data_IF_181747127663
#
_entry.id   IF_181747127663
#
_cell.length_a   1.000
_cell.length_b   1.000
_cell.length_c   1.000
_cell.angle_alpha   90.00
_cell.angle_beta   90.00
_cell.angle_gamma   90.00
#
_symmetry.space_group_name_H-M   'P 1'
#
loop_
_entity.id
_entity.type
_entity.pdbx_description
1 polymer ?
#
# COMPACT_ATOMS: atom_id res chain seq x y z
N UNK A 1 8.02 -5.50 -3.18
CA UNK A 1 8.08 -6.47 -2.22
C UNK A 1 7.27 -7.60 -3.12
N UNK A 2 6.78 -8.47 -2.54
CA UNK A 2 6.54 -9.67 -3.12
C UNK A 2 4.58 -9.11 -3.30
N UNK A 3 4.34 -9.56 -4.04
CA UNK A 3 2.42 -8.86 -4.37
C UNK A 3 1.70 -9.39 -2.88
N UNK A 4 2.08 -10.25 -1.91
CA UNK A 4 1.15 -10.68 -0.80
C UNK A 4 1.59 -9.97 0.64
N UNK A 5 3.66 -9.19 0.07
CA UNK A 5 3.92 -8.45 1.20
C UNK A 5 3.08 -6.99 1.11
N UNK A 6 2.61 -6.73 0.07
CA UNK A 6 1.65 -5.64 0.22
C UNK A 6 1.01 -5.46 0.80
N UNK A 7 -0.02 -6.86 0.91
CA UNK A 7 -1.11 -6.93 1.49
C UNK A 7 -0.51 -6.70 3.84
N UNK A 8 0.48 -7.18 4.09
CA UNK A 8 1.66 -7.53 4.94
C UNK A 8 1.27 -5.82 5.19
N UNK A 9 1.66 -5.05 4.56
CA UNK A 9 2.28 -4.06 4.82
C UNK A 9 1.32 -2.93 4.97
N UNK A 10 0.06 -3.07 4.25
CA UNK A 10 -1.32 -2.51 4.23
C UNK A 10 -1.49 -2.82 5.94
N UNK A 11 -1.52 -4.22 6.16
CA UNK A 11 -2.06 -4.28 7.77
C UNK A 11 -1.18 -3.96 8.92
N UNK A 12 0.25 -3.64 8.39
CA UNK A 12 1.00 -3.17 9.23
C UNK A 12 0.69 -1.75 9.28
N UNK A 13 0.61 -1.02 8.58
CA UNK A 13 0.10 0.62 8.23
C UNK A 13 -1.07 0.96 9.39
N UNK A 14 -2.06 -0.09 8.74
CA UNK A 14 -3.33 0.19 9.67
C UNK A 14 -3.59 0.01 11.06
N UNK A 15 -3.18 -1.24 11.25
CA UNK A 15 -3.03 -1.27 12.79
C UNK A 15 -1.97 0.33 13.58
N UNK A 16 -0.94 1.07 12.90
CA UNK A 16 -0.46 2.17 13.09
C UNK A 16 -0.90 3.15 12.71
N UNK A 17 -2.62 3.05 12.46
CA UNK A 17 -3.27 4.36 12.24
C UNK A 17 -2.98 5.00 11.16
N UNK A 18 -2.26 4.68 10.36
CA UNK A 18 -1.78 5.42 9.07
C UNK A 18 -2.88 5.32 8.04
N UNK A 19 -2.85 6.72 7.78
CA UNK A 19 -4.21 7.08 7.17
C UNK A 19 -3.81 5.85 5.46
N UNK A 20 -4.45 5.44 5.35
CA UNK A 20 -4.46 4.43 3.60
C UNK A 20 -5.76 5.42 3.04
N UNK A 21 -5.17 5.53 1.71
CA UNK A 21 -5.83 6.62 0.57
C UNK A 21 -6.53 5.16 -0.25
N UNK A 22 -5.86 4.75 -0.56
CA UNK A 22 -5.95 2.87 -1.59
C UNK A 22 -6.21 2.09 -0.73
N UNK A 23 -6.33 0.63 -0.64
CA UNK A 23 -6.34 -0.45 0.09
C UNK A 23 -5.62 -1.42 -1.36
N UNK A 24 -4.86 -2.23 -0.64
CA UNK A 24 -3.97 -3.16 -1.96
C UNK A 24 -4.85 -3.80 -2.84
N UNK A 25 -4.80 -2.70 -4.08
CA UNK A 25 -5.51 -2.93 -5.26
C UNK A 25 -4.68 -3.61 -7.03
N UNK A 26 -5.11 -4.78 -7.35
CA UNK A 26 -4.49 -4.98 -8.57
C UNK A 26 -4.67 -4.24 -9.85
N UNK A 27 -3.76 -3.63 -10.32
CA UNK A 27 -3.57 -2.10 -11.45
C UNK A 27 -3.43 -3.15 -12.46
N UNK A 28 -3.94 -2.74 -13.27
CA UNK A 28 -4.67 -3.19 -14.73
C UNK A 28 -3.32 -3.55 -15.87
N UNK A 29 -1.63 -2.79 -15.22
CA UNK A 29 -0.40 -2.91 -15.59
C UNK A 29 0.11 -4.53 -14.93
N UNK A 30 -0.53 -5.05 -14.21
CA UNK A 30 0.25 -6.37 -13.47
C UNK A 30 0.69 -5.94 -12.45
N UNK A 31 0.18 -5.03 -11.47
CA UNK A 31 0.95 -4.75 -9.99
C UNK A 31 0.36 -4.90 -8.75
N UNK A 32 0.35 -4.96 -7.87
CA UNK A 32 -0.47 -4.95 -6.91
C UNK A 32 0.27 -3.84 -5.75
N UNK A 33 -0.51 -2.38 -5.47
CA UNK A 33 0.08 -1.60 -4.85
C UNK A 33 -1.23 -1.06 -3.67
N UNK A 34 -0.84 -0.19 -2.41
CA UNK A 34 -1.24 0.40 -1.56
C UNK A 34 -0.78 1.52 -1.52
N UNK A 35 -1.59 2.54 -1.54
CA UNK A 35 -1.47 3.99 -0.94
C UNK A 35 -2.07 4.62 0.09
N UNK A 36 -1.37 5.49 0.40
CA UNK A 36 -0.99 6.58 2.02
C UNK A 36 -0.28 7.41 2.39
N UNK A 37 -0.56 8.30 3.34
CA UNK A 37 -0.08 9.52 3.65
C UNK A 37 0.74 9.31 4.94
N UNK A 38 1.32 10.22 4.99
CA UNK A 38 2.20 9.91 6.20
C UNK A 38 1.86 11.41 7.28
N UNK A 39 2.22 11.60 8.30
CA UNK A 39 1.85 12.98 8.79
C UNK A 39 2.16 14.35 8.36
N UNK A 40 2.88 14.10 7.30
CA UNK A 40 3.56 15.79 6.53
C UNK A 40 2.28 15.56 5.25
N UNK A 41 1.81 14.50 5.08
CA UNK A 41 0.87 15.23 4.04
C UNK A 41 1.60 14.10 2.88
N UNK A 42 3.09 13.95 2.68
CA UNK A 42 3.36 12.84 1.71
C UNK A 42 2.56 11.88 1.12
N UNK A 43 2.36 11.75 0.06
CA UNK A 43 1.82 10.26 -0.59
C UNK A 43 2.63 9.45 -0.40
N UNK A 44 2.62 8.10 -0.42
CA UNK A 44 3.55 7.19 -0.33
C UNK A 44 3.06 5.79 -1.23
N UNK A 45 3.64 5.13 -1.74
CA UNK A 45 2.82 4.07 -2.68
C UNK A 45 4.02 2.24 -1.71
N UNK A 46 3.79 1.17 -1.33
CA UNK A 46 4.03 -0.21 -1.57
C UNK A 46 3.57 -0.81 -2.53
N UNK A 47 4.52 -0.93 -3.35
CA UNK A 47 4.70 -2.03 -5.03
C UNK A 47 5.07 -3.15 -5.09
N UNK A 48 4.24 -4.37 -5.81
CA UNK A 48 5.11 -5.30 -6.20
C UNK A 48 4.23 -5.66 -8.41
N UNK A 49 5.12 -6.42 -8.35
CA UNK A 49 4.72 -6.91 -9.80
C UNK A 49 4.18 -8.19 -9.62
N UNK A 50 3.09 -8.46 -10.29
CA UNK A 50 2.26 -9.71 -10.62
C UNK A 50 2.39 -10.99 -11.42
#
# INVERSE_FOLDING_TARGET
VLPDEVDVCHQRLAERGVEILEPPTDQARGHRTVYFSDPEGNILEVYAEI
#
